data_IF_110053468830
#
_entry.id   IF_110053468830
#
_cell.length_a   1.000
_cell.length_b   1.000
_cell.length_c   1.000
_cell.angle_alpha   90.00
_cell.angle_beta   90.00
_cell.angle_gamma   90.00
#
_symmetry.space_group_name_H-M   'P 1'
#
loop_
_entity.id
_entity.type
_entity.pdbx_description
1 polymer ?
#
# COMPACT_ATOMS: atom_id res chain seq x y z
N UNK A 1 -10.57 -6.43 -33.71
CA UNK A 1 -10.21 -6.77 -32.62
C UNK A 1 -8.81 -6.81 -31.91
N UNK A 2 -9.35 -6.18 -30.37
CA UNK A 2 -8.62 -5.68 -29.62
C UNK A 2 -7.74 -6.81 -29.26
N UNK A 3 -6.18 -6.38 -28.86
CA UNK A 3 -5.30 -7.67 -28.67
C UNK A 3 -5.49 -7.10 -27.17
N UNK A 4 -5.00 -7.63 -25.82
CA UNK A 4 -4.89 -7.29 -24.48
C UNK A 4 -3.99 -7.73 -25.01
N UNK A 5 -2.95 -6.84 -23.68
CA UNK A 5 -1.62 -6.85 -23.65
C UNK A 5 -1.49 -8.06 -22.09
N UNK A 6 -2.02 -9.48 -22.51
CA UNK A 6 -1.72 -10.30 -21.13
C UNK A 6 0.12 -10.16 -21.31
N UNK A 7 0.91 -9.93 -20.16
CA UNK A 7 2.09 -11.14 -20.05
C UNK A 7 2.96 -10.01 -19.70
N UNK A 8 2.99 -8.28 -19.00
CA UNK A 8 4.69 -7.75 -18.62
C UNK A 8 4.29 -7.52 -17.44
N UNK A 9 3.54 -8.58 -16.58
CA UNK A 9 3.82 -8.45 -15.45
C UNK A 9 4.39 -9.59 -14.64
N UNK A 10 4.34 -10.79 -15.43
CA UNK A 10 5.49 -11.89 -14.92
C UNK A 10 6.67 -11.99 -14.76
N UNK A 11 7.03 -10.59 -15.02
CA UNK A 11 8.87 -11.03 -15.15
C UNK A 11 9.73 -10.02 -13.72
N UNK A 12 8.49 -9.31 -12.94
CA UNK A 12 8.89 -8.96 -12.13
C UNK A 12 9.19 -8.99 -10.79
N UNK A 13 8.23 -10.36 -10.41
CA UNK A 13 8.10 -10.94 -9.26
C UNK A 13 7.12 -10.49 -8.21
N UNK A 14 6.26 -9.57 -8.87
CA UNK A 14 5.10 -8.93 -8.87
C UNK A 14 3.63 -9.42 -8.93
N UNK A 15 2.99 -9.85 -7.88
CA UNK A 15 1.58 -10.47 -8.39
C UNK A 15 0.78 -9.38 -7.62
N UNK A 16 0.00 -8.80 -8.94
CA UNK A 16 -1.38 -8.27 -8.39
C UNK A 16 -2.03 -9.31 -7.36
N UNK A 17 -2.96 -9.34 -6.30
CA UNK A 17 -3.85 -9.99 -5.62
C UNK A 17 -4.99 -9.00 -5.85
N UNK A 18 -5.39 -8.17 -6.50
CA UNK A 18 -6.77 -7.32 -6.65
C UNK A 18 -7.95 -7.83 -7.62
N UNK A 19 -7.52 -9.20 -7.81
CA UNK A 19 -9.06 -9.90 -8.48
C UNK A 19 -9.41 -10.96 -7.61
N UNK A 20 -8.62 -10.88 -6.33
CA UNK A 20 -9.05 -12.30 -5.60
C UNK A 20 -10.11 -12.02 -4.86
N UNK A 21 -11.16 -12.55 -4.70
CA UNK A 21 -12.91 -12.61 -3.86
C UNK A 21 -12.34 -11.65 -3.03
N UNK A 22 -11.73 -12.12 -1.98
CA UNK A 22 -11.40 -11.46 -0.47
C UNK A 22 -10.55 -10.34 -0.65
N UNK A 23 -10.13 -9.83 -1.15
CA UNK A 23 -9.32 -8.38 -1.68
C UNK A 23 -10.19 -7.41 -2.43
N UNK A 24 -10.81 -8.07 -3.90
CA UNK A 24 -11.80 -7.28 -5.03
C UNK A 24 -12.70 -6.46 -4.57
N UNK A 25 -13.15 -6.55 -3.21
CA UNK A 25 -14.34 -5.46 -2.61
C UNK A 25 -13.15 -4.24 -1.89
N UNK A 26 -11.97 -4.52 -1.73
CA UNK A 26 -11.68 -3.11 -1.09
C UNK A 26 -11.15 -2.10 -2.29
N UNK A 27 -10.97 -2.76 -3.45
CA UNK A 27 -10.59 -1.97 -4.83
C UNK A 27 -11.35 -0.37 -4.99
N UNK A 28 -10.77 0.14 -5.09
CA UNK A 28 -11.59 1.00 -5.49
C UNK A 28 -12.33 1.63 -4.02
N UNK A 29 -12.49 1.64 -3.06
CA UNK A 29 -12.55 1.74 -1.71
C UNK A 29 -12.14 3.18 -0.94
N UNK A 30 -13.08 4.12 -0.64
CA UNK A 30 -12.22 5.48 -0.21
C UNK A 30 -11.89 5.24 0.99
N UNK A 31 -11.10 5.96 2.06
CA UNK A 31 -10.82 6.08 3.24
C UNK A 31 -10.15 7.32 3.66
N UNK A 32 -10.44 7.63 4.88
CA UNK A 32 -10.11 8.97 5.49
C UNK A 32 -8.86 8.77 6.47
N UNK A 33 -7.76 9.23 6.31
CA UNK A 33 -6.50 9.22 6.86
C UNK A 33 -7.01 9.71 8.42
N UNK A 34 -6.47 8.94 9.66
CA UNK A 34 -6.88 9.40 11.19
C UNK A 34 -5.94 10.43 11.69
N UNK A 35 -5.04 10.61 11.52
CA UNK A 35 -3.61 11.28 11.37
C UNK A 35 -3.09 12.15 10.08
N UNK A 36 -1.95 12.93 11.15
CA UNK A 36 -0.88 13.27 9.92
C UNK A 36 0.08 12.45 9.48
N UNK A 37 0.20 11.92 8.03
CA UNK A 37 1.15 11.01 7.54
C UNK A 37 2.13 11.72 6.64
N UNK A 38 3.00 10.66 6.11
CA UNK A 38 3.93 11.33 5.36
C UNK A 38 4.35 10.37 4.30
N UNK A 39 4.30 10.77 2.85
CA UNK A 39 5.23 9.85 1.57
C UNK A 39 6.57 10.33 1.95
N UNK A 40 6.79 8.99 2.16
CA UNK A 40 8.59 8.98 2.32
C UNK A 40 9.20 8.34 1.06
N UNK A 41 10.28 8.62 0.25
CA UNK A 41 11.06 7.63 -0.33
C UNK A 41 11.67 6.49 0.70
N UNK A 42 11.51 5.57 -0.08
CA UNK A 42 11.36 3.75 0.44
C UNK A 42 13.39 4.01 -0.07
N UNK A 43 14.10 3.21 0.99
CA UNK A 43 15.34 2.40 0.46
C UNK A 43 15.78 0.74 0.81
N UNK A 44 14.29 0.34 1.45
CA UNK A 44 14.38 -0.93 1.83
C UNK A 44 13.97 -2.05 0.56
N UNK A 45 14.65 -2.96 0.03
CA UNK A 45 13.99 -3.68 -1.45
C UNK A 45 12.62 -4.41 -0.97
N UNK A 46 12.15 -4.67 0.68
CA UNK A 46 11.01 -4.98 0.33
C UNK A 46 10.21 -4.58 0.20
N UNK A 47 9.89 -3.11 0.50
CA UNK A 47 8.87 -2.38 -0.06
C UNK A 47 9.13 -1.92 -1.12
N UNK A 48 8.13 -1.47 -1.78
CA UNK A 48 7.36 -0.79 -2.57
C UNK A 48 7.79 0.51 -2.91
N UNK A 49 7.87 1.65 -4.44
CA UNK A 49 7.91 2.82 -4.37
C UNK A 49 7.53 4.44 -3.26
N UNK A 50 6.68 4.82 -3.25
CA UNK A 50 6.70 5.83 -2.42
C UNK A 50 5.55 5.20 -1.27
N UNK A 51 6.45 5.67 0.09
CA UNK A 51 5.69 4.74 1.57
C UNK A 51 4.50 5.70 2.19
N UNK A 52 3.50 5.86 1.99
CA UNK A 52 2.65 6.54 2.85
C UNK A 52 2.39 5.60 4.84
N UNK A 53 2.87 6.75 5.60
CA UNK A 53 3.11 6.03 6.73
C UNK A 53 3.18 7.57 8.15
N UNK A 54 2.73 7.29 8.75
CA UNK A 54 3.20 8.37 10.20
C UNK A 54 4.84 7.57 10.99
N UNK A 55 4.86 6.46 10.52
CA UNK A 55 5.78 6.18 11.68
C UNK A 55 7.09 6.82 10.72
N UNK A 56 8.41 6.71 11.78
CA UNK A 56 9.92 6.66 11.22
C UNK A 56 10.11 5.43 11.11
N UNK A 57 11.38 5.28 10.05
CA UNK A 57 11.95 3.80 9.65
C UNK A 57 12.83 3.79 8.83
N UNK A 58 14.33 3.04 9.40
CA UNK A 58 15.64 2.63 8.73
C UNK A 58 15.03 2.58 6.93
N UNK A 59 14.61 2.38 6.69
CA UNK A 59 14.03 2.54 5.55
C UNK A 59 13.50 3.20 4.49
N UNK A 60 13.39 4.74 5.34
CA UNK A 60 12.59 5.58 5.44
C UNK A 60 13.96 6.50 4.16
N UNK A 61 13.99 7.36 3.23
CA UNK A 61 15.31 7.96 2.84
C UNK A 61 15.47 9.88 2.58
N UNK A 62 13.53 9.87 2.64
CA UNK A 62 13.60 11.60 2.77
C UNK A 62 11.79 11.62 2.94
N UNK A 63 11.32 12.74 3.49
CA UNK A 63 9.79 13.12 3.08
C UNK A 63 10.13 13.62 1.58
N UNK A 64 8.82 13.03 1.18
CA UNK A 64 8.18 13.89 -0.06
C UNK A 64 7.30 15.61 -0.07
N UNK A 65 6.41 14.58 0.95
CA UNK A 65 5.43 15.45 1.03
C UNK A 65 4.39 14.93 2.28
N UNK A 66 4.05 15.94 2.71
CA UNK A 66 3.08 16.02 4.15
C UNK A 66 1.63 15.48 3.92
N UNK A 67 0.82 15.04 4.36
CA UNK A 67 -0.53 14.74 4.30
C UNK A 67 -0.94 14.61 5.67
N UNK A 68 -2.25 15.80 5.44
CA UNK A 68 -2.87 16.14 6.76
C UNK A 68 -3.72 15.01 6.99
N UNK A 69 -4.00 14.41 8.44
CA UNK A 69 -5.13 13.95 8.95
C UNK A 69 -6.64 14.48 7.91
N UNK A 70 -7.68 13.52 7.96
CA UNK A 70 -8.77 13.96 7.35
C UNK A 70 -8.71 14.11 5.72
N UNK A 71 -7.64 13.65 5.10
CA UNK A 71 -7.17 13.57 3.78
C UNK A 71 -7.94 12.34 3.39
N UNK A 72 -8.17 12.08 2.00
CA UNK A 72 -8.79 10.96 1.45
C UNK A 72 -7.76 10.26 0.55
N UNK A 73 -8.21 8.73 0.81
CA UNK A 73 -7.15 8.03 -0.10
C UNK A 73 -8.33 6.82 -0.61
N UNK A 74 -8.03 6.03 -1.78
CA UNK A 74 -8.56 5.28 -2.54
C UNK A 74 -7.29 4.66 -2.76
N UNK A 75 -7.96 3.01 -2.22
CA UNK A 75 -7.12 2.27 -2.90
C UNK A 75 -7.39 1.54 -4.50
N UNK A 76 -6.37 0.77 -5.33
CA UNK A 76 -6.35 0.79 -6.51
C UNK A 76 -5.92 -0.71 -7.02
N UNK A 77 -4.85 -1.16 -6.14
CA UNK A 77 -4.30 -2.32 -6.23
C UNK A 77 -3.68 -3.30 -5.19
N UNK A 78 -3.50 -3.92 -5.14
CA UNK A 78 -3.30 -4.86 -3.88
C UNK A 78 -1.85 -5.54 -4.31
N UNK A 79 -0.76 -5.75 -3.91
CA UNK A 79 0.68 -6.11 -4.97
C UNK A 79 1.19 -7.24 -3.83
N UNK A 80 1.50 -7.85 -4.35
CA UNK A 80 2.47 -9.05 -3.58
C UNK A 80 3.78 -9.07 -4.79
N UNK A 81 4.56 -8.44 -3.89
CA UNK A 81 6.05 -8.24 -4.38
C UNK A 81 7.10 -9.14 -3.52
N UNK A 82 7.57 -10.04 -4.43
CA UNK A 82 8.73 -11.00 -3.65
C UNK A 82 9.90 -10.02 -3.96
N UNK A 83 10.90 -9.53 -2.77
CA UNK A 83 11.84 -8.32 -3.20
C UNK A 83 13.32 -9.51 -2.05
N UNK A 84 13.39 -10.70 -2.60
CA UNK A 84 14.86 -11.42 -2.19
C UNK A 84 14.36 -12.55 -1.43
N UNK A 85 14.99 -12.98 -0.61
CA UNK A 85 15.21 -13.91 0.66
C UNK A 85 14.40 -13.55 1.46
N UNK A 86 14.66 -12.32 2.60
CA UNK A 86 13.45 -12.23 3.21
C UNK A 86 12.08 -12.11 3.78
N UNK A 87 11.59 -12.83 3.40
CA UNK A 87 9.99 -12.60 2.88
C UNK A 87 9.15 -11.93 1.74
N UNK A 88 8.10 -12.19 2.01
CA UNK A 88 6.56 -11.20 1.08
C UNK A 88 6.45 -9.60 1.75
N UNK A 89 6.58 -8.53 1.21
CA UNK A 89 5.47 -7.93 1.78
C UNK A 89 4.35 -7.54 0.61
N UNK A 90 2.77 -7.72 1.37
CA UNK A 90 2.16 -6.79 0.17
C UNK A 90 1.87 -5.61 0.70
N UNK A 91 1.47 -4.89 -0.78
CA UNK A 91 0.83 -3.51 -0.14
C UNK A 91 0.07 -3.28 -1.07
N UNK A 92 -0.64 -2.19 -0.08
CA UNK A 92 -1.59 -1.31 -1.32
C UNK A 92 -1.44 -0.28 -2.17
N UNK A 93 -1.63 0.02 -3.53
CA UNK A 93 -1.48 0.84 -4.01
C UNK A 93 -2.23 1.74 -4.11
N UNK A 94 -1.98 3.38 -3.53
CA UNK A 94 -3.21 4.50 -2.96
C UNK A 94 -2.93 5.49 -3.96
N UNK A 95 -4.00 6.34 -3.85
CA UNK A 95 -4.01 7.71 -4.80
C UNK A 95 -4.66 8.33 -3.52
N UNK A 96 -3.93 9.61 -3.42
CA UNK A 96 -3.94 10.09 -1.87
C UNK A 96 -4.78 11.67 -2.63
N UNK A 97 -6.17 11.95 -2.23
CA UNK A 97 -5.96 12.97 -2.86
C UNK A 97 -5.62 14.49 -2.27
N UNK A 98 -5.48 15.05 -3.96
CA UNK A 98 -4.98 16.39 -3.51
C UNK A 98 -2.78 16.86 -3.53
N UNK A 99 -2.79 15.17 -3.27
CA UNK A 99 -1.51 15.62 -3.42
C UNK A 99 -0.69 15.06 -4.71
N UNK A 100 -0.24 15.67 -5.49
CA UNK A 100 1.11 15.61 -6.74
C UNK A 100 2.33 14.93 -6.32
N UNK A 101 2.20 13.60 -6.57
CA UNK A 101 3.74 12.60 -6.61
C UNK A 101 4.31 12.47 -8.05
N UNK A 102 4.35 13.35 -8.90
CA UNK A 102 5.02 13.26 -9.48
C UNK A 102 4.96 12.13 -10.62
N UNK A 103 3.76 11.29 -10.77
CA UNK A 103 3.38 10.20 -11.54
C UNK A 103 3.59 8.88 -10.73
N UNK A 104 4.66 9.00 -9.97
CA UNK A 104 4.94 7.98 -9.03
C UNK A 104 3.41 7.33 -8.19
N UNK A 105 3.80 6.05 -7.91
CA UNK A 105 2.75 5.33 -7.11
C UNK A 105 3.38 5.48 -5.55
N UNK A 106 1.95 5.64 -4.64
CA UNK A 106 2.29 5.83 -3.25
C UNK A 106 1.79 4.03 -2.66
N UNK A 107 2.39 3.42 -1.92
CA UNK A 107 1.76 2.57 -1.32
C UNK A 107 1.74 2.20 0.26
N UNK A 108 1.04 1.59 0.62
CA UNK A 108 0.62 1.08 2.07
C UNK A 108 1.31 -0.28 2.67
N UNK A 109 2.12 -0.38 3.42
CA UNK A 109 2.87 -1.70 3.90
C UNK A 109 1.62 -2.53 4.40
N UNK A 110 1.66 -3.50 4.27
CA UNK A 110 0.98 -4.93 5.10
C UNK A 110 1.77 -5.46 5.01
N UNK A 111 2.99 -5.64 5.58
CA UNK A 111 3.94 -5.80 6.16
C UNK A 111 3.63 -7.16 7.28
N UNK A 112 4.23 -8.41 7.91
CA UNK A 112 4.43 -9.05 8.99
C UNK A 112 6.09 -8.54 9.14
N UNK A 113 7.00 -8.48 8.47
CA UNK A 113 8.38 -8.72 8.63
C UNK A 113 8.74 -6.95 9.15
N UNK A 114 7.99 -5.82 8.85
CA UNK A 114 8.26 -4.66 9.69
C UNK A 114 6.79 -4.37 9.67
N UNK A 115 6.53 -4.75 11.01
CA UNK A 115 5.27 -4.88 12.02
C UNK A 115 4.95 -3.04 12.28
N UNK A 116 6.57 -2.06 12.22
CA UNK A 116 6.00 -0.94 13.10
C UNK A 116 5.82 0.23 11.63
N UNK A 117 5.55 -0.37 10.46
CA UNK A 117 5.31 0.50 9.35
C UNK A 117 3.76 -0.06 8.66
N UNK A 118 3.13 -1.32 9.45
CA UNK A 118 2.69 -2.11 9.13
C UNK A 118 0.98 -1.55 9.16
N UNK A 119 0.70 -1.37 8.05
CA UNK A 119 -1.22 -0.79 8.47
C UNK A 119 -2.11 -1.90 8.53
N UNK A 120 -1.60 -3.50 8.78
CA UNK A 120 -2.28 -4.29 8.92
C UNK A 120 -2.80 -4.42 10.63
N UNK A 121 -4.27 -4.33 10.83
CA UNK A 121 -4.81 -5.09 11.83
C UNK A 121 -4.06 -6.62 12.70
N UNK A 122 -4.27 -7.06 11.70
CA UNK A 122 -3.71 -8.21 12.56
C UNK A 122 -2.08 -8.61 11.63
N UNK A 123 -1.03 -8.78 12.40
CA UNK A 123 0.30 -8.38 11.94
C UNK A 123 0.77 -10.03 11.38
N UNK A 124 -0.15 -11.22 11.59
CA UNK A 124 -0.37 -12.05 11.11
C UNK A 124 -1.02 -12.67 10.15
N UNK A 125 -1.55 -11.79 9.45
CA UNK A 125 -1.77 -12.10 7.67
C UNK A 125 -1.37 -12.92 6.61
N UNK A 126 -1.81 -13.88 6.35
CA UNK A 126 -1.35 -14.42 4.99
C UNK A 126 -2.16 -14.50 4.16
N UNK A 127 -1.82 -14.74 2.84
CA UNK A 127 -2.47 -14.77 1.80
C UNK A 127 -3.77 -15.51 1.78
N UNK A 128 -5.24 -14.89 1.57
CA UNK A 128 -6.04 -15.87 2.03
C UNK A 128 -7.00 -15.37 3.41
N UNK A 129 -5.96 -14.72 4.06
CA UNK A 129 -7.05 -13.72 5.28
C UNK A 129 -7.64 -12.29 5.06
N UNK A 130 -8.51 -12.19 5.39
CA UNK A 130 -9.22 -10.85 4.94
C UNK A 130 -8.09 -9.87 5.35
N UNK A 131 -7.73 -8.88 4.64
CA UNK A 131 -6.87 -7.51 5.01
C UNK A 131 -7.55 -6.58 5.76
N UNK A 132 -7.23 -6.04 7.30
CA UNK A 132 -7.92 -5.20 7.78
C UNK A 132 -7.24 -4.36 7.98
N UNK A 133 -7.58 -3.24 7.51
CA UNK A 133 -6.70 -1.75 8.33
C UNK A 133 -6.47 -1.07 9.00
N UNK A 134 -5.52 -1.11 10.08
CA UNK A 134 -5.39 0.00 11.51
C UNK A 134 -6.36 1.19 11.50
N UNK A 135 -7.40 1.03 12.45
CA UNK A 135 -8.40 2.10 12.38
C UNK A 135 -7.77 3.31 13.07
N UNK A 136 -6.42 3.23 13.66
CA UNK A 136 -5.57 4.48 14.32
C UNK A 136 -4.99 5.37 12.65
N UNK A 137 -4.94 4.61 11.56
CA UNK A 137 -4.27 5.15 10.41
C UNK A 137 -5.70 5.54 9.68
N UNK A 138 -6.64 4.45 9.10
CA UNK A 138 -7.47 5.18 8.35
C UNK A 138 -8.98 4.28 9.03
N UNK A 139 -10.14 5.14 8.23
CA UNK A 139 -11.39 4.84 8.60
C UNK A 139 -12.03 4.44 7.43
N UNK A 140 -13.05 3.72 6.81
CA UNK A 140 -13.92 4.19 5.62
C UNK A 140 -14.73 5.75 5.06
N UNK A 141 -14.45 6.20 4.08
CA UNK A 141 -15.01 7.47 3.93
C UNK A 141 -16.33 7.16 4.28
N UNK A 142 -17.35 8.12 5.04
CA UNK A 142 -18.22 8.11 5.20
C UNK A 142 -19.44 7.96 4.02
N UNK A 143 -20.28 7.22 3.92
CA UNK A 143 -21.57 7.13 3.14
C UNK A 143 -21.98 9.04 2.99
#
# INVERSE_FOLDING_TARGET
>A
MLALPLGLTACTGVTSLSEEELYSDMIGQCYVLQQDMKIHENGCWSLGGLILSPDESYCFKGNVSDVEQGAQIRLFDIRQQQWGSAGFCPQAVVKVKGTETSGREVFIPLCFSNDHISWLEDPLWQRGDAIRLREEYVLPCGN
#
